data_IF_090553719595
#
_entry.id   IF_090553719595
#
_cell.length_a   1.000
_cell.length_b   1.000
_cell.length_c   1.000
_cell.angle_alpha   90.00
_cell.angle_beta   90.00
_cell.angle_gamma   90.00
#
_symmetry.space_group_name_H-M   'P 1'
#
loop_
_entity.id
_entity.type
_entity.pdbx_description
1 polymer ?
#
# COMPACT_ATOMS: atom_id res chain seq x y z
N UNK A 1 -58.92 -48.07 -12.88
CA UNK A 1 -58.81 -47.77 -11.93
C UNK A 1 -57.70 -46.88 -12.20
N UNK A 2 -57.22 -45.63 -12.35
CA UNK A 2 -56.00 -44.99 -13.54
C UNK A 2 -55.64 -43.69 -12.49
N UNK A 3 -54.92 -43.96 -11.75
CA UNK A 3 -54.02 -43.05 -10.60
C UNK A 3 -53.14 -42.05 -11.52
N UNK A 4 -53.81 -41.07 -11.26
CA UNK A 4 -53.52 -39.75 -11.68
C UNK A 4 -51.67 -39.13 -10.32
N UNK A 5 -51.05 -39.33 -11.32
CA UNK A 5 -49.63 -38.65 -10.56
C UNK A 5 -49.36 -37.10 -10.78
N UNK A 6 -49.56 -36.75 -10.09
CA UNK A 6 -49.63 -34.93 -9.80
C UNK A 6 -47.94 -34.56 -9.55
N UNK A 7 -46.90 -34.67 -10.74
CA UNK A 7 -45.74 -33.86 -10.43
C UNK A 7 -45.58 -32.35 -10.40
N UNK A 8 -45.22 -32.38 -9.05
CA UNK A 8 -44.98 -31.26 -8.51
C UNK A 8 -43.77 -30.31 -8.58
N UNK A 9 -43.74 -29.90 -9.80
CA UNK A 9 -42.55 -28.67 -10.15
C UNK A 9 -42.31 -27.86 -8.95
N UNK A 10 -41.14 -28.08 -8.25
CA UNK A 10 -40.56 -27.26 -7.12
C UNK A 10 -39.57 -25.82 -8.29
N UNK A 11 -40.17 -24.78 -7.99
CA UNK A 11 -39.90 -23.72 -8.90
C UNK A 11 -38.83 -23.44 -7.91
N UNK A 12 -37.44 -23.18 -7.60
CA UNK A 12 -36.50 -22.61 -6.94
C UNK A 12 -36.48 -21.31 -7.79
N UNK A 13 -36.86 -20.95 -7.01
CA UNK A 13 -37.01 -19.18 -7.06
C UNK A 13 -35.65 -18.93 -6.59
N UNK A 14 -34.59 -17.93 -7.82
CA UNK A 14 -32.96 -17.91 -6.92
C UNK A 14 -33.42 -16.20 -6.31
N UNK A 15 -33.12 -16.10 -5.27
CA UNK A 15 -33.29 -15.37 -4.05
C UNK A 15 -32.53 -13.81 -5.17
N UNK A 16 -32.95 -12.71 -5.49
CA UNK A 16 -31.88 -11.53 -5.93
C UNK A 16 -30.59 -11.34 -4.92
N UNK A 17 -29.24 -11.60 -5.55
CA UNK A 17 -28.27 -11.36 -4.67
C UNK A 17 -28.07 -9.69 -4.81
N UNK A 18 -28.64 -9.08 -3.58
CA UNK A 18 -28.92 -8.01 -3.48
C UNK A 18 -27.41 -7.27 -3.28
N UNK A 19 -26.70 -6.65 -3.76
CA UNK A 19 -25.44 -5.92 -4.44
C UNK A 19 -25.28 -4.92 -2.73
N UNK A 20 -24.49 -5.30 -2.00
CA UNK A 20 -24.08 -4.54 -1.03
C UNK A 20 -23.35 -2.89 -1.46
N UNK A 21 -24.07 -2.19 -0.65
CA UNK A 21 -23.38 -0.68 -0.92
C UNK A 21 -22.27 -0.32 -0.15
N UNK A 22 -21.02 0.20 -0.56
CA UNK A 22 -20.09 0.62 0.08
C UNK A 22 -19.44 1.93 0.15
N UNK A 23 -19.41 2.43 1.17
CA UNK A 23 -18.83 3.62 0.91
C UNK A 23 -16.88 3.93 0.58
N UNK A 24 -16.78 4.46 -0.40
CA UNK A 24 -15.62 4.51 -0.77
C UNK A 24 -14.71 5.73 -1.70
N UNK A 25 -13.84 7.05 -1.26
CA UNK A 25 -13.44 7.73 -1.66
C UNK A 25 -14.43 8.71 -1.37
N UNK A 26 -15.28 9.30 -0.38
CA UNK A 26 -16.71 10.07 -0.08
C UNK A 26 -17.63 9.71 -1.01
N UNK A 27 -17.86 8.91 -1.96
CA UNK A 27 -18.80 8.38 -2.90
C UNK A 27 -19.39 7.03 -2.20
N UNK A 28 -20.24 6.86 -2.64
CA UNK A 28 -21.40 5.42 -2.51
C UNK A 28 -21.06 4.56 -3.54
N UNK A 29 -20.75 3.53 -3.32
CA UNK A 29 -20.89 2.20 -4.29
C UNK A 29 -21.78 1.12 -4.14
N UNK A 30 -21.96 0.18 -5.50
CA UNK A 30 -22.51 -1.03 -5.42
C UNK A 30 -21.74 -2.20 -5.70
N UNK A 31 -21.71 -3.03 -5.45
CA UNK A 31 -20.86 -4.53 -5.76
C UNK A 31 -22.12 -5.52 -5.89
N UNK A 32 -21.92 -6.30 -6.24
CA UNK A 32 -22.57 -8.00 -5.74
C UNK A 32 -21.48 -8.64 -5.61
N UNK A 33 -21.54 -9.70 -4.20
CA UNK A 33 -19.86 -10.51 -3.44
C UNK A 33 -19.57 -11.00 -4.52
N UNK A 34 -17.84 -10.22 -4.98
CA UNK A 34 -17.11 -10.19 -5.51
C UNK A 34 -17.01 -12.20 -5.95
N UNK A 35 -16.63 -11.93 -7.52
CA UNK A 35 -16.11 -13.83 -7.52
C UNK A 35 -14.61 -13.76 -8.38
N UNK A 36 -14.74 -12.44 -9.11
CA UNK A 36 -13.56 -12.58 -10.30
C UNK A 36 -13.16 -10.95 -9.98
N UNK A 37 -12.09 -11.12 -9.43
CA UNK A 37 -11.40 -9.72 -8.81
C UNK A 37 -9.88 -9.64 -9.79
N UNK A 38 -9.83 -7.95 -10.06
CA UNK A 38 -8.73 -7.57 -11.07
C UNK A 38 -7.96 -6.88 -10.07
N UNK A 39 -6.46 -7.18 -9.48
CA UNK A 39 -6.23 -5.87 -8.68
C UNK A 39 -4.98 -5.34 -9.64
N UNK A 40 -5.17 -4.19 -9.99
CA UNK A 40 -3.92 -3.17 -9.91
C UNK A 40 -3.41 -2.28 -9.19
N UNK A 41 -1.85 -2.77 -8.67
CA UNK A 41 -0.67 -2.44 -7.98
C UNK A 41 -0.77 -3.89 -6.96
N UNK A 42 0.62 -4.03 -6.55
CA UNK A 42 0.82 -4.91 -5.71
C UNK A 42 0.16 -4.86 -4.32
N UNK A 43 0.61 -3.75 -3.78
CA UNK A 43 -0.12 -3.69 -2.49
C UNK A 43 -2.42 -3.89 -2.04
N UNK A 44 -2.59 -3.52 -3.84
CA UNK A 44 -4.14 -3.84 -3.57
C UNK A 44 -4.17 -5.18 -3.55
N UNK A 45 -3.34 -6.15 -4.14
CA UNK A 45 -3.64 -7.59 -4.28
C UNK A 45 -2.97 -8.24 -3.30
N UNK A 46 -2.05 -7.62 -2.46
CA UNK A 46 -1.52 -8.39 -1.24
C UNK A 46 -2.66 -7.94 -0.10
N UNK A 47 -3.78 -7.27 -0.16
CA UNK A 47 -4.75 -7.31 0.75
C UNK A 47 -5.97 -8.22 0.35
N UNK A 48 -6.36 -8.41 -0.58
CA UNK A 48 -7.01 -9.81 -0.91
C UNK A 48 -6.21 -11.29 -1.22
N UNK A 49 -4.97 -11.16 -1.09
CA UNK A 49 -4.62 -12.65 -0.70
C UNK A 49 -4.27 -12.63 0.87
N UNK A 50 -4.34 -11.18 1.73
CA UNK A 50 -4.25 -11.64 3.09
C UNK A 50 -5.69 -11.48 3.74
N UNK A 51 -6.63 -11.48 3.50
CA UNK A 51 -8.41 -11.89 3.33
C UNK A 51 -8.54 -13.26 2.95
N UNK A 52 -7.07 -13.82 2.45
CA UNK A 52 -7.70 -15.39 1.84
C UNK A 52 -8.45 -15.75 0.83
N UNK A 53 -9.22 -14.39 -0.06
CA UNK A 53 -9.39 -14.56 -1.32
C UNK A 53 -9.02 -14.16 -2.90
N UNK A 54 -7.77 -14.70 -2.73
CA UNK A 54 -6.78 -15.20 -3.44
C UNK A 54 -7.73 -16.00 -4.76
N UNK A 55 -8.59 -17.09 -4.59
CA UNK A 55 -9.26 -17.56 -5.51
C UNK A 55 -9.91 -17.14 -6.76
N UNK A 56 -10.08 -15.87 -6.03
CA UNK A 56 -10.94 -14.61 -6.93
C UNK A 56 -10.05 -13.65 -7.70
N UNK A 57 -9.27 -13.94 -7.50
CA UNK A 57 -8.07 -12.95 -8.23
C UNK A 57 -7.56 -13.54 -9.96
N UNK A 58 -8.32 -12.89 -10.78
CA UNK A 58 -8.24 -13.57 -11.96
C UNK A 58 -7.36 -12.97 -13.11
N UNK A 59 -6.51 -11.58 -12.01
CA UNK A 59 -5.27 -11.13 -13.05
C UNK A 59 -5.44 -9.98 -11.44
N UNK A 60 -3.76 -9.71 -12.03
CA UNK A 60 -3.02 -8.78 -10.78
C UNK A 60 -2.26 -7.94 -12.33
N UNK A 61 -1.97 -6.78 -11.66
CA UNK A 61 -0.75 -5.82 -12.77
C UNK A 61 -0.29 -4.57 -11.90
N UNK A 62 0.49 -4.54 -12.32
CA UNK A 62 1.61 -3.31 -12.10
C UNK A 62 2.25 -4.03 -10.51
N UNK A 63 2.76 -4.99 -10.77
CA UNK A 63 3.78 -5.32 -9.02
C UNK A 63 4.91 -4.90 -8.93
N UNK A 64 5.37 -4.76 -8.20
CA UNK A 64 6.89 -3.35 -7.93
C UNK A 64 7.84 -4.39 -7.56
N UNK A 65 7.45 -5.05 -6.71
CA UNK A 65 8.31 -6.46 -6.42
C UNK A 65 8.49 -7.94 -6.73
N UNK A 66 8.36 -8.48 -7.69
CA UNK A 66 8.33 -9.75 -8.45
C UNK A 66 8.96 -10.74 -7.65
N UNK A 67 10.34 -10.39 -7.44
CA UNK A 67 11.11 -11.76 -6.93
C UNK A 67 11.37 -11.87 -5.48
N UNK A 68 10.38 -11.10 -4.44
CA UNK A 68 11.01 -11.11 -2.99
C UNK A 68 9.51 -11.28 -2.09
N UNK A 69 8.68 -10.79 -2.64
CA UNK A 69 7.45 -10.31 -2.15
C UNK A 69 6.95 -11.44 -0.97
N UNK A 70 7.09 -10.91 -0.03
CA UNK A 70 6.64 -11.81 1.61
C UNK A 70 5.36 -12.62 1.21
N UNK A 71 4.82 -12.68 -0.35
CA UNK A 71 3.92 -13.16 -0.41
C UNK A 71 3.72 -14.45 -1.82
N UNK A 72 5.00 -14.03 -2.20
CA UNK A 72 5.01 -15.06 -3.77
C UNK A 72 4.96 -15.97 -3.99
N UNK A 73 4.81 -17.35 -2.64
CA UNK A 73 3.83 -18.02 -2.83
C UNK A 73 2.40 -18.26 -3.29
N UNK A 74 1.85 -16.87 -2.30
CA UNK A 74 0.54 -16.46 -2.56
C UNK A 74 -0.03 -16.37 -3.82
N UNK A 75 1.06 -15.51 -4.86
CA UNK A 75 0.63 -15.18 -5.91
C UNK A 75 0.57 -16.49 -7.05
N UNK A 76 1.26 -17.68 -6.93
CA UNK A 76 1.42 -18.59 -7.39
C UNK A 76 0.40 -19.30 -8.24
N UNK A 77 -0.20 -18.80 -9.58
CA UNK A 77 -1.05 -19.26 -10.32
C UNK A 77 -2.28 -18.10 -10.57
N UNK A 78 -1.54 -17.09 -10.20
CA UNK A 78 -2.18 -15.54 -10.04
C UNK A 78 -1.91 -15.37 -11.56
N UNK A 79 -2.96 -14.91 -12.71
CA UNK A 79 -2.00 -14.12 -13.53
C UNK A 79 -2.03 -12.94 -13.58
N UNK A 80 -0.43 -12.35 -13.86
CA UNK A 80 -0.42 -11.10 -14.24
C UNK A 80 -1.01 -10.77 -15.83
N UNK A 81 -1.66 -9.88 -15.96
CA UNK A 81 -2.07 -9.40 -17.29
C UNK A 81 -1.30 -8.00 -17.93
N UNK A 82 -0.84 -7.57 -16.83
CA UNK A 82 0.25 -6.32 -17.22
C UNK A 82 1.08 -6.08 -16.81
N UNK A 83 2.65 -5.64 -17.15
CA UNK A 83 4.05 -5.06 -16.31
C UNK A 83 3.27 -3.85 -15.65
N UNK A 84 2.82 -2.80 -16.39
CA UNK A 84 1.81 -1.95 -15.84
C UNK A 84 0.15 -1.54 -15.82
N UNK A 85 -0.50 -0.88 -15.72
CA UNK A 85 -1.79 -1.06 -15.84
C UNK A 85 -2.15 -1.39 -17.28
N UNK A 86 -3.02 -2.45 -17.62
CA UNK A 86 -3.64 -2.64 -18.63
C UNK A 86 -4.58 -1.63 -19.53
N UNK A 87 -4.27 -1.90 -20.68
CA UNK A 87 -5.37 -1.62 -21.37
C UNK A 87 -6.99 -1.70 -21.00
N UNK A 88 -7.81 -0.96 -21.11
CA UNK A 88 -9.40 -1.51 -20.78
C UNK A 88 -9.71 -2.40 -21.79
N UNK A 89 -9.06 -3.45 -22.64
CA UNK A 89 -9.73 -4.64 -23.33
C UNK A 89 -9.14 -5.57 -22.75
N UNK A 90 -8.06 -5.51 -22.16
CA UNK A 90 -7.04 -6.79 -21.62
C UNK A 90 -7.35 -6.85 -20.09
N UNK A 91 -8.21 -5.25 -19.22
CA UNK A 91 -8.94 -5.85 -18.45
C UNK A 91 -10.23 -6.28 -18.36
N UNK A 92 -11.10 -5.92 -19.39
CA UNK A 92 -12.47 -6.61 -19.43
C UNK A 92 -12.35 -7.73 -20.08
N UNK A 93 -11.26 -8.27 -20.47
CA UNK A 93 -11.01 -9.46 -21.49
C UNK A 93 -11.04 -10.54 -20.04
N UNK A 94 -10.45 -10.37 -18.76
CA UNK A 94 -10.35 -10.88 -17.45
C UNK A 94 -12.11 -11.06 -16.81
N UNK A 95 -13.01 -10.47 -17.66
CA UNK A 95 -14.58 -10.49 -16.88
C UNK A 95 -14.71 -10.34 -15.47
N UNK A 96 -14.62 -9.26 -14.54
CA UNK A 96 -14.05 -8.53 -13.79
C UNK A 96 -15.39 -8.40 -13.10
N UNK A 97 -16.19 -8.32 -11.85
CA UNK A 97 -16.96 -8.00 -11.32
C UNK A 97 -16.48 -7.21 -10.43
N UNK A 98 -15.47 -7.29 -9.76
CA UNK A 98 -14.29 -5.83 -9.03
C UNK A 98 -13.12 -5.79 -9.23
N UNK A 99 -12.83 -4.06 -9.69
CA UNK A 99 -11.31 -3.85 -9.68
C UNK A 99 -10.82 -3.40 -8.41
N UNK A 100 -9.86 -3.32 -7.95
CA UNK A 100 -8.96 -2.66 -6.73
C UNK A 100 -8.19 -2.01 -7.03
N UNK A 101 -7.92 -0.87 -6.97
CA UNK A 101 -6.89 0.23 -7.50
C UNK A 101 -5.77 0.67 -5.96
N UNK A 102 -4.73 0.60 -5.98
CA UNK A 102 -4.05 1.11 -5.20
C UNK A 102 -3.46 2.56 -4.87
N UNK A 103 -3.19 2.85 -6.36
CA UNK A 103 -3.28 4.54 -6.52
C UNK A 103 -4.32 5.29 -7.70
N UNK A 104 -4.43 6.45 -7.56
CA UNK A 104 -5.41 7.11 -8.35
C UNK A 104 -5.09 6.81 -9.65
N UNK A 105 -3.97 6.50 -10.23
CA UNK A 105 -3.71 6.31 -11.88
C UNK A 105 -4.23 4.87 -12.24
N UNK A 106 -4.60 3.87 -10.94
CA UNK A 106 -5.51 2.46 -11.24
C UNK A 106 -6.40 2.78 -12.62
N UNK A 107 -7.39 3.88 -12.45
CA UNK A 107 -8.63 4.46 -12.44
C UNK A 107 -8.47 5.57 -13.83
N UNK A 108 -6.97 5.95 -13.92
CA UNK A 108 -7.07 7.44 -14.98
C UNK A 108 -7.37 6.61 -16.53
N UNK A 109 -7.12 7.92 -17.31
CA UNK A 109 -7.34 7.65 -18.67
C UNK A 109 -5.75 6.55 -19.31
N UNK A 110 -6.52 5.45 -20.53
CA UNK A 110 -5.86 4.56 -20.60
C UNK A 110 -6.60 3.21 -20.06
N UNK A 111 -6.38 3.28 -18.60
CA UNK A 111 -7.45 2.10 -18.35
C UNK A 111 -8.78 2.30 -18.65
N UNK A 112 -9.40 2.83 -17.40
CA UNK A 112 -11.19 2.87 -17.36
C UNK A 112 -11.27 4.06 -16.05
N UNK A 113 -12.45 4.80 -16.26
CA UNK A 113 -12.54 5.48 -14.98
C UNK A 113 -13.11 4.16 -14.14
N UNK A 114 -13.88 4.66 -13.09
CA UNK A 114 -14.35 4.04 -11.96
C UNK A 114 -16.17 4.27 -12.47
N UNK A 115 -16.37 5.35 -12.93
CA UNK A 115 -17.41 5.48 -13.57
C UNK A 115 -17.78 4.45 -14.85
N UNK A 116 -17.16 4.20 -15.39
CA UNK A 116 -16.76 3.27 -16.83
C UNK A 116 -16.96 2.45 -16.20
N UNK A 117 -16.32 1.45 -14.99
CA UNK A 117 -16.18 0.47 -14.90
C UNK A 117 -18.12 0.39 -14.17
N UNK A 118 -18.60 0.75 -13.11
CA UNK A 118 -20.21 1.01 -12.96
C UNK A 118 -21.01 0.92 -14.03
N UNK A 119 -21.10 1.86 -15.25
CA UNK A 119 -21.85 1.37 -16.56
C UNK A 119 -21.50 0.02 -17.20
N UNK A 120 -21.03 -0.53 -16.76
CA UNK A 120 -19.95 -1.58 -17.37
C UNK A 120 -20.83 -2.70 -16.00
N UNK A 121 -21.31 -2.49 -15.01
CA UNK A 121 -21.80 -3.52 -13.99
C UNK A 121 -20.60 -4.25 -13.29
N UNK A 122 -19.45 -3.35 -13.27
CA UNK A 122 -18.42 -3.72 -12.52
C UNK A 122 -18.19 -3.05 -11.56
N UNK A 123 -17.89 -3.21 -10.23
CA UNK A 123 -17.28 -2.80 -9.11
C UNK A 123 -16.00 -2.17 -9.06
N UNK A 124 -15.48 -1.17 -8.09
CA UNK A 124 -14.74 -0.58 -8.18
C UNK A 124 -13.76 0.06 -6.89
N UNK A 125 -13.00 -0.59 -6.23
CA UNK A 125 -12.45 -0.14 -5.07
C UNK A 125 -10.88 0.90 -5.05
N UNK A 126 -10.69 2.07 -4.93
CA UNK A 126 -9.09 2.90 -4.66
C UNK A 126 -8.98 2.84 -3.16
N UNK A 127 -7.86 2.04 -2.63
CA UNK A 127 -7.47 1.79 -1.90
C UNK A 127 -7.50 3.54 -0.81
N UNK A 128 -7.61 3.73 0.39
CA UNK A 128 -8.25 5.09 0.75
C UNK A 128 -7.27 6.02 0.65
N UNK A 129 -6.09 5.69 1.19
CA UNK A 129 -4.88 6.36 0.82
C UNK A 129 -4.19 6.76 -0.07
N UNK A 130 -5.24 6.74 -1.31
CA UNK A 130 -5.19 7.13 -2.79
C UNK A 130 -6.24 7.86 -3.10
N UNK A 131 -7.27 8.21 -2.16
CA UNK A 131 -8.57 8.98 -2.36
C UNK A 131 -7.85 10.50 -2.60
N UNK A 132 -8.57 11.35 -3.14
CA UNK A 132 -8.41 12.88 -3.08
C UNK A 132 -8.35 12.96 -1.60
N UNK A 133 -7.95 14.07 -1.60
CA UNK A 133 -8.00 14.74 0.19
C UNK A 133 -8.28 13.99 1.28
N UNK A 134 -7.57 12.14 1.32
CA UNK A 134 -7.68 12.15 2.43
C UNK A 134 -6.78 12.47 3.38
N UNK A 135 -7.23 12.25 4.87
CA UNK A 135 -6.43 12.30 5.81
C UNK A 135 -5.32 12.10 5.95
N UNK A 136 -4.67 12.17 6.89
CA UNK A 136 -3.18 12.08 7.10
C UNK A 136 -3.30 10.68 8.23
N UNK A 137 -4.13 10.07 8.45
CA UNK A 137 -4.33 9.17 9.60
C UNK A 137 -4.26 7.86 8.42
N UNK A 138 -3.54 7.47 7.95
CA UNK A 138 -2.92 6.50 6.97
C UNK A 138 -3.10 5.14 7.47
N UNK A 139 -3.01 4.96 8.93
CA UNK A 139 -3.28 3.58 9.28
C UNK A 139 -4.78 2.84 9.72
N UNK A 140 -5.45 4.58 9.98
CA UNK A 140 -6.70 4.93 9.87
C UNK A 140 -7.18 3.70 8.31
N UNK A 141 -6.68 4.64 7.71
CA UNK A 141 -7.43 3.94 6.12
C UNK A 141 -6.74 2.42 5.80
N UNK A 142 -5.84 1.90 5.86
CA UNK A 142 -5.40 0.48 5.94
C UNK A 142 -6.50 -0.47 7.13
N UNK A 143 -6.84 0.67 7.97
CA UNK A 143 -7.73 -0.45 8.68
C UNK A 143 -8.90 -0.76 8.52
N UNK A 144 -9.63 0.85 7.60
CA UNK A 144 -10.96 0.95 6.52
C UNK A 144 -11.21 0.18 5.11
N UNK A 145 -9.76 -0.01 4.55
CA UNK A 145 -9.25 -0.42 3.41
C UNK A 145 -9.64 -2.36 4.17
N UNK A 146 -8.79 -2.98 5.14
CA UNK A 146 -9.19 -3.93 5.70
C UNK A 146 -10.81 -4.18 5.79
N UNK A 147 -11.74 -3.36 6.59
CA UNK A 147 -12.98 -3.76 6.85
C UNK A 147 -13.91 -3.88 5.80
N UNK A 148 -13.44 -2.41 5.04
CA UNK A 148 -14.42 -2.60 3.72
C UNK A 148 -14.23 -3.48 2.44
N UNK A 149 -13.22 -4.14 2.29
CA UNK A 149 -12.95 -5.14 1.36
C UNK A 149 -12.93 -6.85 1.91
N UNK A 150 -12.91 -6.72 3.69
CA UNK A 150 -13.34 -7.69 4.22
C UNK A 150 -15.00 -7.79 4.30
N UNK A 151 -15.68 -6.66 4.48
CA UNK A 151 -17.15 -7.23 4.08
C UNK A 151 -17.40 -7.38 2.69
N UNK A 152 -17.03 -7.10 1.62
CA UNK A 152 -17.50 -7.07 0.37
C UNK A 152 -17.05 -9.13 0.12
N UNK A 153 -15.48 -9.36 0.75
CA UNK A 153 -15.06 -10.37 0.61
C UNK A 153 -15.82 -11.65 1.24
N UNK A 154 -16.63 -11.49 1.82
CA UNK A 154 -16.91 -11.95 3.14
C UNK A 154 -15.86 -12.83 4.24
N UNK A 155 -14.87 -11.80 4.39
CA UNK A 155 -13.79 -12.33 5.33
C UNK A 155 -13.66 -10.96 6.18
N UNK A 156 -14.77 -11.03 6.90
CA UNK A 156 -14.88 -10.04 8.29
C UNK A 156 -13.90 -10.23 9.56
N UNK A 157 -13.54 -11.71 9.71
CA UNK A 157 -12.94 -12.36 10.38
C UNK A 157 -11.62 -12.14 10.19
N UNK A 158 -10.67 -12.69 8.97
CA UNK A 158 -9.20 -12.39 8.70
C UNK A 158 -9.17 -10.88 8.64
N UNK A 159 -9.85 -10.06 8.01
CA UNK A 159 -10.04 -8.66 8.10
C UNK A 159 -9.59 -7.92 10.16
N UNK A 160 -10.13 -8.61 10.73
CA UNK A 160 -10.11 -8.07 12.12
C UNK A 160 -8.74 -8.81 12.49
N UNK A 161 -8.68 -9.75 12.26
CA UNK A 161 -7.33 -10.59 12.31
C UNK A 161 -6.26 -9.85 12.45
N UNK A 162 -6.24 -9.24 10.70
CA UNK A 162 -5.24 -8.68 10.04
C UNK A 162 -4.73 -7.18 10.36
N UNK A 163 -6.08 -6.61 10.97
CA UNK A 163 -6.24 -5.10 12.24
C UNK A 163 -5.38 -5.25 13.57
N UNK A 164 -5.82 -6.00 14.21
CA UNK A 164 -5.47 -7.03 15.70
C UNK A 164 -3.95 -6.95 15.19
N UNK A 165 -3.37 -7.76 14.52
CA UNK A 165 -2.09 -8.25 14.05
C UNK A 165 -0.86 -6.73 13.83
N UNK A 166 -1.78 -5.86 13.28
CA UNK A 166 -0.87 -4.36 12.74
C UNK A 166 -1.09 -3.45 14.22
N UNK A 167 -2.37 -3.54 14.96
CA UNK A 167 -2.33 -2.86 16.25
C UNK A 167 -1.79 -3.35 17.27
N UNK A 168 -1.22 -4.71 17.35
CA UNK A 168 -0.17 -5.38 18.44
C UNK A 168 1.00 -4.94 17.85
N UNK A 169 1.43 -4.71 16.87
CA UNK A 169 3.12 -4.46 16.61
C UNK A 169 3.12 -2.75 16.78
N UNK A 170 2.10 -2.15 16.41
CA UNK A 170 1.98 -0.58 16.96
C UNK A 170 2.14 -0.51 18.41
N UNK A 171 1.45 -1.38 18.93
CA UNK A 171 1.85 -1.43 20.76
C UNK A 171 3.13 -1.72 21.09
N UNK A 172 4.06 -2.26 20.36
CA UNK A 172 5.16 -3.10 20.28
C UNK A 172 5.70 -2.21 20.21
N UNK A 173 6.03 -1.12 19.00
CA UNK A 173 6.33 0.49 18.89
C UNK A 173 6.56 0.98 19.84
N UNK A 174 5.26 1.53 20.39
CA UNK A 174 5.55 2.13 21.60
C UNK A 174 6.34 1.69 23.00
N UNK A 175 6.04 0.52 23.13
CA UNK A 175 6.75 -0.08 24.60
C UNK A 175 8.84 0.19 24.01
N UNK A 176 8.94 0.38 22.78
CA UNK A 176 10.22 0.88 22.43
C UNK A 176 11.18 1.81 22.27
N UNK A 177 10.07 2.97 22.43
CA UNK A 177 10.30 4.67 21.42
C UNK A 177 9.91 5.03 22.86
N UNK A 178 11.57 5.22 23.68
CA UNK A 178 11.60 5.98 25.09
C UNK A 178 11.10 7.34 24.59
N UNK A 179 11.09 7.94 25.61
CA UNK A 179 10.88 9.96 25.75
C UNK A 179 11.99 10.92 25.26
N UNK A 180 12.84 10.48 24.60
CA UNK A 180 14.26 11.11 24.08
C UNK A 180 14.21 11.67 23.08
N UNK A 181 14.41 12.63 22.44
CA UNK A 181 14.37 13.44 21.33
C UNK A 181 14.35 12.77 20.15
N UNK A 182 13.08 12.85 19.50
CA UNK A 182 12.81 11.68 18.05
C UNK A 182 13.95 12.08 17.23
N UNK A 183 15.07 11.00 16.72
CA UNK A 183 16.17 10.80 15.48
C UNK A 183 15.35 12.09 14.55
N UNK A 184 15.81 12.44 13.60
CA UNK A 184 15.79 13.37 12.91
C UNK A 184 16.07 12.20 11.28
N UNK A 185 14.70 11.93 10.93
CA UNK A 185 15.32 11.08 9.15
C UNK A 185 15.06 11.92 8.02
N UNK A 186 15.98 11.45 7.21
CA UNK A 186 15.68 12.14 5.79
C UNK A 186 15.42 10.91 5.30
N UNK A 187 14.22 11.07 3.87
CA UNK A 187 14.31 10.27 3.14
C UNK A 187 14.51 10.50 1.80
N UNK A 188 15.21 9.08 1.24
CA UNK A 188 15.51 9.13 -0.33
C UNK A 188 14.67 8.28 -0.73
N UNK A 189 13.85 8.31 -1.41
CA UNK A 189 13.00 8.09 -2.46
C UNK A 189 13.50 7.71 -3.82
N UNK A 190 13.96 8.43 -4.45
CA UNK A 190 14.48 8.69 -5.83
C UNK A 190 15.87 9.92 -6.13
N UNK A 191 16.69 9.44 -6.60
CA UNK A 191 17.79 10.56 -7.18
C UNK A 191 17.90 10.91 -8.41
N UNK A 192 16.77 10.39 -9.55
CA UNK A 192 16.75 10.30 -10.99
C UNK A 192 16.58 12.05 -11.40
N UNK A 193 15.98 12.97 -10.84
CA UNK A 193 15.62 14.09 -10.99
C UNK A 193 16.07 15.30 -9.96
N UNK A 194 16.51 14.80 -9.05
CA UNK A 194 16.96 15.41 -7.85
C UNK A 194 17.13 14.64 -5.96
N UNK A 195 16.89 15.12 -5.22
CA UNK A 195 16.78 14.50 -4.15
C UNK A 195 15.19 14.23 -3.72
N UNK A 196 14.67 13.29 -4.40
CA UNK A 196 13.16 13.06 -4.41
C UNK A 196 12.84 12.51 -2.51
N UNK A 197 11.83 12.94 -1.91
CA UNK A 197 11.66 12.83 -0.43
C UNK A 197 10.37 12.61 -0.23
N UNK A 198 9.68 12.36 0.82
CA UNK A 198 8.37 12.96 1.21
C UNK A 198 8.01 14.37 2.59
N UNK A 199 7.22 15.27 2.06
CA UNK A 199 6.85 15.77 3.43
C UNK A 199 5.63 15.38 4.03
N UNK A 200 4.83 16.48 4.79
CA UNK A 200 3.88 16.55 6.01
C UNK A 200 2.96 15.31 5.55
N UNK A 201 2.44 15.27 3.92
CA UNK A 201 1.28 14.51 3.53
C UNK A 201 1.70 13.19 3.03
N UNK A 202 2.60 12.81 2.74
CA UNK A 202 3.49 11.49 2.58
C UNK A 202 3.38 10.61 3.37
N UNK A 203 2.74 9.48 3.44
CA UNK A 203 2.83 8.02 4.36
C UNK A 203 4.38 7.91 5.63
N UNK A 204 5.56 8.41 4.84
CA UNK A 204 6.77 8.24 5.27
C UNK A 204 6.54 8.94 6.54
N UNK A 205 6.34 10.76 6.40
CA UNK A 205 5.91 11.04 7.74
C UNK A 205 5.61 10.42 8.86
N UNK A 206 4.35 9.89 8.68
CA UNK A 206 3.69 9.49 9.88
C UNK A 206 4.08 7.88 10.59
N UNK A 207 4.59 7.13 9.48
CA UNK A 207 5.54 5.81 9.97
C UNK A 207 6.71 6.43 9.96
N UNK A 208 7.22 7.24 10.54
CA UNK A 208 8.36 7.66 10.96
C UNK A 208 8.20 7.97 12.13
N UNK A 209 6.37 9.21 12.62
CA UNK A 209 6.51 9.20 13.30
C UNK A 209 5.88 8.21 14.73
N UNK A 210 5.36 7.13 14.09
CA UNK A 210 5.06 5.59 14.64
C UNK A 210 6.17 4.97 14.80
N UNK A 211 7.63 5.20 14.42
CA UNK A 211 8.73 4.45 14.67
C UNK A 211 9.43 5.35 15.49
N UNK A 212 8.94 6.71 16.26
CA UNK A 212 9.60 7.06 16.98
C UNK A 212 10.70 7.79 16.73
N UNK A 213 10.43 8.32 14.83
CA UNK A 213 11.45 8.94 14.95
C UNK A 213 10.34 10.81 13.93
N UNK A 214 11.55 11.65 13.60
CA UNK A 214 10.75 12.08 12.47
C UNK A 214 11.46 12.81 10.88
N UNK A 215 10.68 12.68 10.46
CA UNK A 215 11.21 13.33 9.11
C UNK A 215 11.49 14.91 8.95
N UNK A 216 12.63 15.03 8.42
CA UNK A 216 13.45 16.42 7.97
C UNK A 216 12.42 17.34 7.35
N UNK A 217 11.71 16.62 6.59
CA UNK A 217 10.17 17.86 5.79
C UNK A 217 8.76 17.42 6.34
N UNK A 218 8.76 17.17 7.59
CA UNK A 218 7.31 16.46 8.30
C UNK A 218 6.69 18.04 8.36
N UNK A 219 7.49 19.31 8.31
CA UNK A 219 6.17 20.70 8.47
C UNK A 219 6.18 20.80 6.90
N UNK A 220 6.81 20.69 5.62
CA UNK A 220 6.07 20.83 4.34
C UNK A 220 4.89 20.30 4.25
N UNK A 221 3.99 20.98 3.79
CA UNK A 221 1.88 20.50 3.57
C UNK A 221 2.35 19.88 2.04
N UNK A 222 3.49 18.96 1.31
CA UNK A 222 3.41 18.48 0.31
C UNK A 222 3.32 17.31 0.48
N UNK A 223 2.92 16.04 -0.65
CA UNK A 223 3.18 14.65 -0.49
C UNK A 223 4.49 14.55 -0.90
N UNK A 224 5.35 15.30 -1.78
CA UNK A 224 6.77 15.06 -2.39
C UNK A 224 7.06 16.14 -2.34
N UNK A 225 8.43 16.19 -1.83
CA UNK A 225 9.31 17.27 -1.63
C UNK A 225 10.63 16.59 -2.60
N UNK A 226 10.80 18.00 -3.34
CA UNK A 226 12.41 17.47 -4.16
C UNK A 226 13.30 18.48 -3.51
N UNK A 227 14.83 18.01 -3.20
CA UNK A 227 15.56 19.18 -2.80
C UNK A 227 16.61 19.09 -3.69
N UNK A 228 17.35 20.13 -3.11
CA UNK A 228 19.10 20.07 -3.62
C UNK A 228 19.77 19.45 -2.63
N UNK A 229 21.30 19.30 -2.90
CA UNK A 229 22.28 18.27 -2.32
C UNK A 229 22.53 19.93 -0.93
N UNK A 230 22.90 21.30 -0.98
CA UNK A 230 22.46 21.84 -0.11
C UNK A 230 21.83 22.07 0.94
N UNK A 231 20.20 21.84 0.37
CA UNK A 231 19.12 22.24 0.91
C UNK A 231 19.21 20.75 2.26
N UNK A 232 19.94 19.24 1.33
CA UNK A 232 19.75 18.05 2.04
C UNK A 232 20.89 18.22 3.42
N UNK A 233 22.40 18.85 3.16
CA UNK A 233 23.41 19.22 3.96
C UNK A 233 23.17 19.93 4.94
N UNK A 234 22.22 21.18 4.81
CA UNK A 234 22.20 21.99 5.94
C UNK A 234 20.81 21.48 6.76
N UNK A 235 20.24 20.77 6.06
CA UNK A 235 19.20 19.52 7.50
C UNK A 235 20.22 18.67 8.43
N UNK A 236 21.35 18.38 7.80
CA UNK A 236 22.07 17.53 8.81
C UNK A 236 21.18 16.13 9.30
N UNK A 237 20.67 15.42 8.89
CA UNK A 237 19.70 14.53 9.46
C UNK A 237 20.76 13.40 10.04
N UNK A 238 19.93 12.83 11.59
CA UNK A 238 20.78 11.90 12.33
C UNK A 238 21.01 11.02 11.39
N UNK A 239 19.86 10.44 10.76
CA UNK A 239 20.00 9.21 9.96
C UNK A 239 19.01 9.35 8.21
N UNK A 240 19.64 8.63 7.22
CA UNK A 240 19.15 8.03 5.96
C UNK A 240 18.58 7.43 5.51
N UNK A 241 16.75 7.35 5.29
CA UNK A 241 16.50 5.98 4.89
C UNK A 241 15.99 6.10 3.87
N UNK A 242 16.93 5.27 3.22
CA UNK A 242 16.72 4.69 1.07
C UNK A 242 15.85 3.75 0.81
N UNK A 243 14.99 4.47 -0.15
CA UNK A 243 13.58 3.18 -0.62
C UNK A 243 14.87 2.50 -1.41
N UNK A 244 14.50 1.05 -1.75
CA UNK A 244 15.10 0.05 -2.34
C UNK A 244 14.10 -0.34 -3.15
N UNK A 245 14.10 0.36 -4.39
CA UNK A 245 13.24 -0.34 -5.50
C UNK A 245 14.45 -0.26 -7.01
N UNK A 246 13.47 -1.60 -7.81
CA UNK A 246 14.07 -1.70 -9.07
C UNK A 246 14.40 -0.41 -9.91
N UNK A 247 13.80 0.18 -9.97
CA UNK A 247 14.14 1.90 -11.06
C UNK A 247 14.98 2.81 -10.07
N UNK A 248 15.00 2.51 -8.63
CA UNK A 248 16.34 3.58 -8.31
C UNK A 248 16.46 2.47 -7.10
N UNK A 249 17.96 1.43 -7.42
CA UNK A 249 18.13 0.61 -5.92
C UNK A 249 18.59 1.61 -4.75
N UNK A 250 18.82 0.82 -3.32
CA UNK A 250 19.69 1.59 -2.40
C UNK A 250 20.93 1.59 -2.67
N UNK A 251 21.79 0.45 -3.02
CA UNK A 251 22.95 0.30 -3.76
C UNK A 251 23.52 1.59 -4.33
N UNK A 252 22.71 2.40 -5.57
CA UNK A 252 22.49 3.91 -6.26
C UNK A 252 22.76 4.63 -5.47
N UNK A 253 22.10 4.89 -4.24
CA UNK A 253 21.58 5.80 -3.68
C UNK A 253 22.86 5.96 -2.80
N UNK A 254 23.17 4.99 -2.21
CA UNK A 254 24.28 4.86 -1.28
C UNK A 254 25.87 5.03 -2.15
N UNK A 255 25.69 4.62 -2.80
CA UNK A 255 26.90 5.46 -4.06
C UNK A 255 27.00 6.70 -4.55
N UNK A 256 25.91 7.45 -4.91
CA UNK A 256 25.62 9.09 -4.51
C UNK A 256 25.79 9.44 -3.59
N UNK A 257 25.59 9.37 -2.62
CA UNK A 257 26.03 9.68 -0.88
C UNK A 257 27.60 9.39 -0.53
N UNK A 258 28.06 8.91 -0.92
CA UNK A 258 29.64 8.81 -0.66
C UNK A 258 30.13 9.57 -1.86
N UNK A 259 30.35 9.55 -3.34
CA UNK A 259 31.14 10.01 -4.08
C UNK A 259 30.36 11.28 -4.26
N UNK A 260 29.80 12.34 -4.19
CA UNK A 260 28.89 13.56 -4.60
C UNK A 260 29.43 14.20 -3.18
N UNK A 261 30.49 15.08 -3.55
CA UNK A 261 31.50 16.20 -2.83
C UNK A 261 30.46 17.41 -1.74
N UNK A 262 29.26 16.90 -1.82
CA UNK A 262 28.42 17.76 -1.06
C UNK A 262 27.82 16.52 -0.16
N UNK A 263 27.03 15.66 -0.71
CA UNK A 263 26.38 14.70 0.22
C UNK A 263 27.37 14.04 0.98
N UNK A 264 28.96 13.20 0.55
CA UNK A 264 29.64 12.71 1.53
C UNK A 264 30.41 13.55 2.84
N UNK A 265 29.74 15.01 2.80
CA UNK A 265 29.96 15.44 4.28
C UNK A 265 28.66 15.32 5.38
N UNK A 266 27.61 14.65 4.99
CA UNK A 266 26.75 14.45 5.45
C UNK A 266 27.15 13.66 6.68
N UNK A 267 26.82 14.18 8.12
CA UNK A 267 27.28 13.22 9.41
C UNK A 267 26.53 11.90 9.29
N UNK A 268 25.41 12.04 8.47
CA UNK A 268 25.00 10.17 8.42
C UNK A 268 25.52 9.62 7.41
N UNK A 269 26.13 10.13 6.83
CA UNK A 269 26.78 9.20 6.10
C UNK A 269 28.07 8.75 6.27
N UNK A 270 29.07 9.57 6.64
CA UNK A 270 29.82 9.69 7.84
C UNK A 270 30.32 8.67 9.12
N UNK A 271 29.17 8.10 9.50
CA UNK A 271 28.76 7.33 10.75
C UNK A 271 27.95 6.24 10.23
N UNK A 272 28.12 6.13 8.74
CA UNK A 272 27.00 5.04 8.17
C UNK A 272 26.03 4.51 8.74
N UNK A 273 25.13 5.95 8.85
CA UNK A 273 23.50 5.68 9.48
C UNK A 273 22.95 5.34 8.30
N UNK A 274 23.02 4.52 7.43
CA UNK A 274 21.85 4.64 6.45
C UNK A 274 21.32 3.21 6.44
N UNK A 275 19.85 3.70 6.67
CA UNK A 275 18.81 1.91 6.54
C UNK A 275 18.28 2.09 5.14
N UNK A 276 18.52 0.65 4.39
CA UNK A 276 17.65 0.60 3.36
C UNK A 276 16.94 -0.46 3.89
N UNK A 277 15.44 -0.38 2.89
CA UNK A 277 14.17 -0.18 2.97
C UNK A 277 13.23 -0.69 1.76
N UNK A 278 12.77 -1.90 1.48
CA UNK A 278 12.21 -2.18 0.60
C UNK A 278 11.18 -0.73 -0.01
N UNK A 279 11.01 -0.92 -0.88
CA UNK A 279 9.64 0.79 -1.51
C UNK A 279 8.36 -0.08 -0.97
N UNK A 280 8.21 -0.84 -1.28
CA UNK A 280 6.45 -1.60 -1.08
C UNK A 280 6.57 -1.40 0.69
N UNK A 281 7.28 -1.57 1.14
CA UNK A 281 7.56 -1.27 3.26
C UNK A 281 7.08 0.44 3.29
N UNK A 282 7.25 1.44 2.29
CA UNK A 282 6.81 2.71 2.20
C UNK A 282 5.98 2.96 1.74
N UNK A 283 4.94 2.26 1.40
CA UNK A 283 3.43 2.57 0.82
C UNK A 283 2.61 2.01 1.92
N UNK A 284 1.13 2.85 2.41
CA UNK A 284 0.30 2.40 3.34
C UNK A 284 -0.37 0.80 3.14
N UNK A 285 0.07 0.19 3.77
CA UNK A 285 -0.08 -1.29 3.77
C UNK A 285 -0.58 -2.37 4.69
N UNK A 286 -1.51 -3.53 5.01
CA UNK A 286 -1.28 -4.47 6.06
C UNK A 286 -0.58 -4.81 6.73
N UNK A 287 0.71 -4.20 6.14
CA UNK A 287 1.81 -4.71 6.96
C UNK A 287 3.25 -2.97 8.04
N UNK A 288 2.31 -1.92 7.85
CA UNK A 288 2.36 -0.94 8.25
C UNK A 288 2.84 -1.29 9.40
N UNK A 289 2.26 -1.80 10.03
CA UNK A 289 2.55 -1.62 11.46
C UNK A 289 3.88 -2.39 12.47
N UNK A 290 4.17 -3.68 11.26
CA UNK A 290 5.68 -4.41 11.53
C UNK A 290 6.52 -3.83 10.94
N UNK A 291 6.44 -2.83 9.71
CA UNK A 291 7.43 -1.88 9.09
C UNK A 291 7.66 -0.93 10.13
N UNK A 292 7.14 -0.04 11.10
CA UNK A 292 6.82 0.64 11.91
C UNK A 292 7.87 0.33 13.29
N UNK A 293 7.41 -1.07 13.37
CA UNK A 293 8.32 -1.85 14.33
C UNK A 293 9.48 -2.15 14.33
N UNK A 294 9.84 -2.59 12.90
CA UNK A 294 11.11 -3.31 12.49
C UNK A 294 12.51 -1.92 12.35
N UNK A 295 11.46 -0.55 11.86
CA UNK A 295 11.91 0.65 11.38
C UNK A 295 12.51 1.05 12.98
N UNK A 296 11.39 0.94 14.08
CA UNK A 296 12.02 1.51 15.62
C UNK A 296 13.19 0.85 16.09
N UNK A 297 13.15 -0.94 15.50
CA UNK A 297 14.36 -1.19 16.59
C UNK A 297 15.81 -0.68 15.49
N UNK A 298 15.26 -0.94 14.23
CA UNK A 298 16.87 -0.64 13.88
C UNK A 298 17.30 1.10 13.74
N UNK A 299 16.14 1.94 14.09
CA UNK A 299 16.55 3.27 14.55
C UNK A 299 17.12 3.16 16.17
N UNK A 300 16.42 2.15 17.52
CA UNK A 300 17.62 2.04 18.62
C UNK A 300 18.16 1.39 18.51
N UNK A 301 18.80 0.74 17.55
CA UNK A 301 20.16 0.02 17.33
C UNK A 301 21.53 0.95 17.11
N UNK A 302 20.62 2.03 15.77
CA UNK A 302 21.84 2.84 15.83
C UNK A 302 21.98 4.19 16.74
N UNK A 303 21.30 4.14 17.79
CA UNK A 303 21.01 5.44 18.80
C UNK A 303 22.08 4.70 19.95
N UNK A 304 22.31 3.71 20.52
CA UNK A 304 22.90 3.16 21.04
C UNK A 304 24.32 2.80 20.84
N UNK A 305 24.55 3.01 19.80
CA UNK A 305 26.24 3.43 18.82
C UNK A 305 26.20 4.78 19.09
N UNK A 306 26.10 5.44 19.92
CA UNK A 306 26.91 6.75 20.03
C UNK A 306 27.92 6.75 21.18
#
# INVERSE_FOLDING_TARGET
MKTLGLCLAALLGTAPVLADSYRNCGETWNAAPPSRIVALNQHAADIVLALGAGPALVGVAYLDDTDSGQRQAEYFGVPVIARQYPASEVLYAQRPDLVIGGFATAFGDGVTSRSGLARNGVGSYLLESACAGHSLDYFGHVRNDLLTLGQLLDKQQQARQLIDAMDADLVSVRALVGTEKPLSVFYLDSEVKGLDSEGQRGFVTPLLAAAGARNVFAEINLYRVTVSRETLLASDPDVILLADAEWSPARRKRYLLSHDPVLSQLRAVHENRLIDIPFTHLLPTLNSGRVALDLARKLAALDKNK
#
